data_IF_594400294765
#
_entry.id   IF_594400294765
#
_cell.length_a   1.000
_cell.length_b   1.000
_cell.length_c   1.000
_cell.angle_alpha   90.00
_cell.angle_beta   90.00
_cell.angle_gamma   90.00
#
_symmetry.space_group_name_H-M   'P 1'
#
loop_
_entity.id
_entity.type
_entity.pdbx_description
1 polymer ?
#
# COMPACT_ATOMS: atom_id res chain seq x y z
N UNK A 1 81.02 4.84 -74.50
CA UNK A 1 79.87 5.27 -73.69
C UNK A 1 78.94 4.02 -73.82
N UNK A 2 78.69 3.38 -72.64
CA UNK A 2 77.84 2.47 -71.98
C UNK A 2 76.96 2.52 -70.29
N UNK A 3 75.62 2.81 -70.82
CA UNK A 3 74.75 2.93 -69.27
C UNK A 3 74.64 1.86 -68.42
N UNK A 4 75.54 1.78 -67.58
CA UNK A 4 75.29 0.84 -66.45
C UNK A 4 75.33 1.29 -64.79
N UNK A 5 75.86 2.70 -64.60
CA UNK A 5 75.17 3.35 -63.36
C UNK A 5 73.83 3.77 -63.27
N UNK A 6 72.86 3.37 -62.57
CA UNK A 6 71.66 3.96 -61.89
C UNK A 6 70.53 3.04 -61.91
N UNK A 7 70.59 2.30 -60.36
CA UNK A 7 69.44 1.36 -60.03
C UNK A 7 69.96 0.84 -59.13
N UNK A 8 69.74 1.37 -57.50
CA UNK A 8 69.84 0.69 -56.73
C UNK A 8 68.83 -0.90 -56.36
N UNK A 9 69.49 -2.12 -56.62
CA UNK A 9 68.20 -3.29 -56.84
C UNK A 9 67.90 -3.37 -55.09
N UNK A 10 66.69 -2.67 -54.85
CA UNK A 10 65.71 -2.47 -54.05
C UNK A 10 64.82 -4.17 -54.02
N UNK A 11 65.79 -5.27 -53.46
CA UNK A 11 65.35 -6.40 -52.87
C UNK A 11 63.76 -6.07 -52.37
N UNK A 12 62.94 -6.04 -53.28
CA UNK A 12 61.20 -6.21 -52.43
C UNK A 12 61.54 -7.39 -51.47
N UNK A 13 61.45 -7.27 -49.94
CA UNK A 13 60.80 -8.49 -49.44
C UNK A 13 60.10 -9.39 -49.57
N UNK A 14 60.44 -10.37 -50.71
CA UNK A 14 59.42 -11.63 -51.17
C UNK A 14 58.56 -12.01 -49.82
N UNK A 15 57.68 -11.01 -48.91
CA UNK A 15 56.81 -11.41 -47.76
C UNK A 15 55.71 -12.64 -48.77
N UNK A 16 55.77 -14.42 -48.03
CA UNK A 16 54.55 -14.53 -48.78
C UNK A 16 53.16 -14.06 -48.44
N UNK A 17 52.85 -14.59 -50.08
CA UNK A 17 51.41 -13.98 -49.57
C UNK A 17 50.27 -14.89 -48.72
N UNK A 18 50.73 -16.07 -47.85
CA UNK A 18 50.69 -17.05 -47.56
C UNK A 18 50.52 -16.07 -45.75
N UNK A 19 52.01 -15.74 -45.26
CA UNK A 19 52.30 -14.98 -44.31
C UNK A 19 51.31 -13.92 -44.36
N UNK A 20 50.86 -12.74 -44.78
CA UNK A 20 50.43 -11.66 -45.19
C UNK A 20 48.85 -12.24 -45.21
N UNK A 21 48.66 -13.28 -45.26
CA UNK A 21 46.94 -13.63 -45.07
C UNK A 21 46.94 -13.98 -43.70
N UNK A 22 48.01 -14.77 -43.12
CA UNK A 22 47.85 -15.06 -41.68
C UNK A 22 48.00 -13.93 -40.60
N UNK A 23 49.04 -13.05 -41.00
CA UNK A 23 48.71 -12.18 -40.15
C UNK A 23 47.75 -10.89 -40.37
N UNK A 24 47.04 -10.96 -41.61
CA UNK A 24 45.60 -10.44 -41.39
C UNK A 24 44.88 -11.10 -41.27
N UNK A 25 44.58 -12.41 -40.74
CA UNK A 25 44.04 -13.17 -40.05
C UNK A 25 44.16 -12.86 -38.22
N UNK A 26 45.04 -13.12 -38.37
CA UNK A 26 45.96 -12.78 -36.81
C UNK A 26 44.97 -11.61 -35.99
N UNK A 27 45.09 -10.26 -37.25
CA UNK A 27 44.81 -9.12 -36.53
C UNK A 27 43.13 -9.11 -37.10
N UNK A 28 42.77 -9.38 -37.53
CA UNK A 28 41.06 -9.60 -37.52
C UNK A 28 40.78 -10.50 -36.67
N UNK A 29 41.58 -11.75 -36.13
CA UNK A 29 40.77 -12.69 -34.66
C UNK A 29 41.33 -11.55 -33.45
N UNK A 30 42.13 -10.73 -33.39
CA UNK A 30 42.79 -9.61 -32.25
C UNK A 30 41.50 -8.80 -32.06
N UNK A 31 41.48 -8.10 -33.51
CA UNK A 31 40.23 -7.01 -33.56
C UNK A 31 38.75 -7.27 -33.08
N UNK A 32 38.52 -8.81 -33.25
CA UNK A 32 37.30 -9.47 -32.80
C UNK A 32 37.48 -9.21 -31.70
N UNK A 33 38.66 -10.31 -31.28
CA UNK A 33 38.48 -10.63 -28.96
C UNK A 33 38.27 -9.09 -28.61
N UNK A 34 38.93 -8.03 -29.04
CA UNK A 34 38.86 -7.31 -28.32
C UNK A 34 37.65 -5.87 -28.66
N UNK A 35 36.80 -6.29 -29.01
CA UNK A 35 35.30 -5.92 -29.51
C UNK A 35 34.37 -5.73 -28.14
N UNK A 36 33.86 -4.74 -27.95
CA UNK A 36 32.98 -4.97 -26.70
C UNK A 36 32.06 -6.13 -26.68
N UNK A 37 31.79 -6.78 -27.42
CA UNK A 37 30.88 -8.14 -27.31
C UNK A 37 31.76 -9.68 -27.43
N UNK A 38 33.01 -9.02 -27.72
CA UNK A 38 34.25 -10.02 -27.98
C UNK A 38 33.39 -10.92 -29.60
N UNK A 39 33.84 -12.31 -29.48
CA UNK A 39 33.30 -13.21 -30.90
C UNK A 39 31.64 -13.17 -30.89
N UNK A 40 30.50 -13.03 -29.50
CA UNK A 40 29.52 -12.36 -30.11
C UNK A 40 28.86 -11.41 -30.74
N UNK A 41 29.86 -10.50 -31.42
CA UNK A 41 29.89 -9.35 -32.08
C UNK A 41 29.79 -9.50 -33.53
N UNK A 42 30.55 -10.54 -34.28
CA UNK A 42 30.58 -11.38 -35.08
C UNK A 42 28.81 -11.85 -35.73
N UNK A 43 27.88 -11.73 -34.98
CA UNK A 43 27.00 -12.27 -35.63
C UNK A 43 26.00 -11.34 -35.51
N UNK A 44 24.92 -11.34 -36.46
CA UNK A 44 24.24 -10.61 -36.96
C UNK A 44 23.08 -10.08 -35.88
N UNK A 45 22.71 -8.53 -36.08
CA UNK A 45 22.07 -8.27 -34.41
C UNK A 45 20.16 -9.35 -34.40
N UNK A 46 19.96 -9.61 -35.68
CA UNK A 46 18.53 -10.62 -35.81
C UNK A 46 18.62 -11.90 -35.23
N UNK A 47 20.19 -12.62 -35.41
CA UNK A 47 20.65 -13.71 -34.53
C UNK A 47 20.95 -13.63 -32.80
N UNK A 48 21.87 -12.64 -32.90
CA UNK A 48 21.75 -12.28 -31.37
C UNK A 48 20.69 -11.48 -30.98
N UNK A 49 19.55 -11.01 -31.31
CA UNK A 49 18.15 -11.19 -31.06
C UNK A 49 17.40 -12.50 -30.63
N UNK A 50 18.02 -13.31 -31.23
CA UNK A 50 16.59 -14.79 -31.50
C UNK A 50 17.99 -15.22 -29.89
N UNK A 51 19.18 -15.17 -30.09
CA UNK A 51 19.45 -16.33 -28.97
C UNK A 51 19.47 -15.72 -28.04
N UNK A 52 19.13 -14.25 -27.45
CA UNK A 52 17.99 -13.47 -26.31
C UNK A 52 17.02 -13.84 -26.31
N UNK A 53 16.02 -14.52 -27.08
CA UNK A 53 14.95 -14.71 -27.28
C UNK A 53 14.39 -15.98 -26.24
N UNK A 54 15.18 -17.01 -26.25
CA UNK A 54 15.83 -18.39 -25.48
C UNK A 54 15.82 -18.04 -24.06
N UNK A 55 16.46 -16.72 -23.74
CA UNK A 55 16.67 -16.76 -22.03
C UNK A 55 15.12 -16.20 -21.65
N UNK A 56 15.50 -16.24 -19.98
CA UNK A 56 14.70 -15.90 -19.38
C UNK A 56 15.10 -14.65 -19.32
N UNK A 57 13.96 -13.72 -18.30
CA UNK A 57 13.68 -12.50 -17.65
C UNK A 57 14.93 -12.58 -16.83
N UNK A 58 15.59 -13.08 -15.63
CA UNK A 58 16.60 -13.17 -15.21
C UNK A 58 17.88 -13.27 -15.80
N UNK A 59 18.52 -14.13 -17.17
CA UNK A 59 19.62 -14.36 -17.19
C UNK A 59 19.59 -12.64 -18.07
N UNK A 60 18.64 -12.73 -18.95
CA UNK A 60 18.70 -11.02 -19.74
C UNK A 60 18.82 -10.25 -18.33
N UNK A 61 18.37 -9.98 -17.55
CA UNK A 61 18.69 -9.06 -16.23
C UNK A 61 19.77 -8.85 -15.82
N UNK A 62 20.53 -9.99 -15.32
CA UNK A 62 22.43 -10.40 -14.85
C UNK A 62 23.30 -9.80 -16.00
N UNK A 63 22.78 -10.48 -17.27
CA UNK A 63 23.56 -10.34 -18.49
C UNK A 63 23.81 -8.69 -18.23
N UNK A 64 22.10 -7.69 -18.18
CA UNK A 64 22.79 -6.03 -18.73
C UNK A 64 23.77 -5.90 -17.21
N UNK A 65 23.96 -5.92 -16.34
CA UNK A 65 25.21 -5.52 -15.45
C UNK A 65 26.54 -6.41 -16.08
N UNK A 66 26.80 -6.83 -16.76
CA UNK A 66 28.19 -7.54 -17.38
C UNK A 66 29.38 -6.58 -17.85
N UNK A 67 28.49 -6.12 -19.03
CA UNK A 67 29.31 -4.82 -19.72
C UNK A 67 28.43 -3.97 -20.64
N UNK A 68 28.82 -2.58 -20.77
CA UNK A 68 28.21 -2.13 -21.37
C UNK A 68 27.58 -2.26 -22.38
N UNK A 69 28.43 -3.04 -22.97
CA UNK A 69 27.86 -3.34 -24.44
C UNK A 69 26.46 -4.08 -24.90
N UNK A 70 26.86 -5.51 -24.04
CA UNK A 70 25.95 -6.41 -23.17
C UNK A 70 24.47 -5.70 -23.03
N UNK A 71 24.48 -4.75 -21.89
CA UNK A 71 23.41 -3.63 -21.52
C UNK A 71 22.57 -2.86 -22.90
N UNK A 72 23.74 -2.50 -23.87
CA UNK A 72 22.89 -1.64 -24.44
C UNK A 72 22.55 -2.53 -25.87
N UNK A 73 22.90 -3.83 -26.00
CA UNK A 73 22.55 -4.50 -26.54
C UNK A 73 21.11 -5.21 -26.35
N UNK A 74 20.66 -5.83 -25.13
CA UNK A 74 19.74 -5.93 -24.60
C UNK A 74 18.61 -5.22 -24.36
N UNK A 75 19.44 -4.00 -24.00
CA UNK A 75 17.86 -2.59 -24.25
C UNK A 75 17.63 -2.87 -25.25
N UNK A 76 18.09 -2.34 -26.61
CA UNK A 76 17.89 -2.42 -28.12
C UNK A 76 16.97 -3.44 -28.42
N UNK A 77 17.19 -5.09 -27.53
CA UNK A 77 16.32 -6.25 -27.65
C UNK A 77 15.35 -6.21 -27.21
N UNK A 78 14.74 -5.17 -26.07
CA UNK A 78 13.84 -4.92 -24.87
C UNK A 78 12.69 -3.83 -25.82
N UNK A 79 13.35 -2.90 -26.41
CA UNK A 79 13.12 -2.03 -27.51
C UNK A 79 12.44 -2.24 -28.81
N UNK A 80 13.00 -3.29 -28.86
CA UNK A 80 12.45 -4.28 -30.31
C UNK A 80 10.92 -4.25 -30.78
N UNK A 81 10.49 -4.15 -31.59
CA UNK A 81 9.33 -4.70 -32.13
C UNK A 81 8.94 -5.99 -32.14
N UNK A 82 10.21 -7.03 -32.82
CA UNK A 82 10.13 -8.06 -32.58
C UNK A 82 9.41 -8.84 -31.36
N UNK A 83 9.60 -8.09 -30.05
CA UNK A 83 8.98 -8.76 -28.57
C UNK A 83 7.97 -7.82 -27.84
N UNK A 84 7.16 -6.68 -29.08
CA UNK A 84 6.56 -6.46 -28.00
C UNK A 84 4.97 -7.50 -28.04
N UNK A 85 5.14 -8.65 -28.49
CA UNK A 85 4.58 -9.72 -28.55
C UNK A 85 4.99 -10.61 -27.16
N UNK A 86 5.97 -10.73 -26.76
CA UNK A 86 7.26 -11.92 -26.26
C UNK A 86 6.53 -11.55 -24.76
N UNK A 87 7.00 -10.17 -25.20
CA UNK A 87 6.94 -9.14 -23.47
C UNK A 87 5.27 -8.53 -23.62
N UNK A 88 4.75 -9.03 -24.43
CA UNK A 88 3.05 -8.73 -24.45
C UNK A 88 2.44 -9.13 -23.62
N UNK A 89 2.84 -9.17 -22.26
CA UNK A 89 2.30 -10.26 -21.36
C UNK A 89 1.32 -8.68 -20.48
N UNK A 90 1.08 -7.99 -21.11
CA UNK A 90 0.47 -6.98 -20.24
C UNK A 90 -1.25 -6.98 -20.78
N UNK A 91 -1.73 -7.29 -21.85
CA UNK A 91 -3.13 -7.64 -21.75
C UNK A 91 -3.56 -9.34 -21.25
N UNK A 92 -2.73 -10.08 -20.97
CA UNK A 92 -3.02 -11.27 -19.97
C UNK A 92 -3.25 -11.36 -18.54
N UNK A 93 -2.31 -9.95 -18.16
CA UNK A 93 -2.63 -9.80 -16.60
C UNK A 93 -3.78 -9.61 -16.12
N UNK A 94 -4.46 -9.21 -17.45
CA UNK A 94 -6.39 -8.68 -17.34
C UNK A 94 -7.07 -9.80 -16.64
N UNK A 95 -7.42 -9.96 -15.90
CA UNK A 95 -8.37 -11.72 -15.68
C UNK A 95 -8.56 -11.49 -14.08
N UNK A 96 -9.04 -12.57 -13.65
CA UNK A 96 -9.64 -13.29 -12.53
C UNK A 96 -8.72 -14.26 -12.29
N UNK A 97 -7.62 -14.22 -11.78
CA UNK A 97 -6.85 -15.55 -11.51
C UNK A 97 -7.04 -16.33 -9.91
N UNK A 98 -6.88 -17.78 -10.39
CA UNK A 98 -6.44 -17.94 -8.90
C UNK A 98 -5.16 -17.94 -8.07
N UNK A 99 -4.99 -18.16 -6.98
CA UNK A 99 -3.56 -16.97 -5.94
C UNK A 99 -2.47 -17.86 -7.13
N UNK A 100 -2.52 -19.30 -7.22
CA UNK A 100 -1.50 -19.67 -7.83
C UNK A 100 -0.55 -19.27 -8.78
N UNK A 101 -1.47 -18.78 -9.50
CA UNK A 101 -1.55 -17.60 -10.59
C UNK A 101 -1.13 -16.08 -10.42
N UNK A 102 -1.43 -15.54 -9.79
CA UNK A 102 -1.53 -14.67 -9.28
C UNK A 102 -0.09 -14.22 -8.88
N UNK A 103 0.42 -15.42 -8.08
CA UNK A 103 1.86 -15.54 -7.33
C UNK A 103 2.78 -15.22 -8.34
N UNK A 104 2.40 -16.48 -9.44
CA UNK A 104 3.14 -16.56 -10.72
C UNK A 104 3.55 -15.12 -11.72
N UNK A 105 2.69 -14.37 -11.66
CA UNK A 105 2.36 -13.32 -12.01
C UNK A 105 2.72 -12.24 -11.79
N UNK A 106 2.79 -12.30 -10.60
CA UNK A 106 3.98 -10.90 -9.31
C UNK A 106 5.41 -11.38 -9.50
N UNK A 107 5.39 -12.90 -9.64
CA UNK A 107 7.02 -13.06 -9.31
C UNK A 107 7.71 -12.49 -11.17
N UNK A 108 7.27 -12.95 -11.92
CA UNK A 108 7.22 -12.66 -13.41
C UNK A 108 7.24 -11.21 -13.54
N UNK A 109 6.17 -9.83 -13.17
CA UNK A 109 6.83 -8.36 -13.00
C UNK A 109 7.70 -8.21 -11.88
N UNK A 110 7.88 -8.92 -10.88
CA UNK A 110 9.05 -8.79 -9.92
C UNK A 110 10.44 -8.72 -10.89
N UNK A 111 10.44 -9.71 -11.62
CA UNK A 111 11.88 -10.00 -12.56
C UNK A 111 12.33 -9.02 -13.42
N UNK A 112 10.76 -8.53 -14.57
CA UNK A 112 10.81 -7.36 -15.03
C UNK A 112 11.36 -5.71 -14.96
N UNK A 113 10.65 -5.61 -13.46
CA UNK A 113 11.40 -4.72 -12.71
C UNK A 113 12.92 -5.01 -12.63
N UNK A 114 13.34 -6.20 -12.09
CA UNK A 114 14.88 -5.74 -11.72
C UNK A 114 15.58 -5.82 -13.05
N UNK A 115 15.40 -6.29 -14.23
CA UNK A 115 15.37 -5.99 -16.01
C UNK A 115 15.38 -4.66 -15.86
N UNK A 116 14.29 -3.98 -16.35
CA UNK A 116 14.29 -2.55 -16.28
C UNK A 116 15.48 -1.54 -15.51
N UNK A 117 15.56 -2.09 -13.93
CA UNK A 117 15.97 -1.15 -13.21
C UNK A 117 18.00 -1.56 -13.30
N UNK A 118 18.37 -2.92 -14.04
CA UNK A 118 19.40 -2.76 -13.97
C UNK A 118 19.89 -2.44 -16.06
N UNK A 119 18.95 -2.51 -16.34
CA UNK A 119 19.09 -1.78 -17.97
C UNK A 119 19.57 -0.69 -18.06
N UNK A 120 18.66 -0.09 -17.29
CA UNK A 120 18.17 1.76 -17.15
C UNK A 120 19.23 2.50 -15.68
N UNK A 121 20.50 1.92 -15.40
CA UNK A 121 20.64 2.17 -14.03
C UNK A 121 21.47 3.47 -14.32
N UNK A 122 22.13 3.61 -15.38
CA UNK A 122 23.19 4.72 -15.75
C UNK A 122 21.56 6.09 -16.08
N UNK A 123 20.36 5.72 -16.52
CA UNK A 123 19.54 6.43 -16.93
C UNK A 123 19.22 7.82 -15.67
N UNK A 124 18.69 8.69 -16.19
CA UNK A 124 18.33 9.95 -15.47
C UNK A 124 16.99 9.37 -14.74
N UNK A 125 16.59 9.89 -13.65
CA UNK A 125 15.01 9.86 -13.46
C UNK A 125 13.96 9.79 -14.06
N UNK A 126 14.19 10.75 -14.55
CA UNK A 126 13.20 11.65 -15.74
C UNK A 126 13.05 10.37 -16.47
N UNK A 127 14.02 9.77 -17.33
CA UNK A 127 14.06 9.12 -18.37
C UNK A 127 13.61 7.63 -18.07
N UNK A 128 14.14 7.00 -16.60
CA UNK A 128 13.22 5.91 -16.12
C UNK A 128 11.45 5.72 -15.91
N UNK A 129 11.30 6.90 -15.36
CA UNK A 129 10.13 7.85 -15.40
C UNK A 129 9.01 7.51 -17.04
N UNK A 130 9.93 8.02 -17.71
CA UNK A 130 8.67 7.72 -18.97
C UNK A 130 8.93 6.20 -19.43
N UNK A 131 10.08 4.97 -19.20
CA UNK A 131 9.73 3.45 -19.31
C UNK A 131 8.31 3.23 -18.01
N UNK A 132 8.53 3.56 -17.31
CA UNK A 132 7.47 3.44 -16.18
C UNK A 132 6.40 3.93 -16.60
N UNK A 133 5.59 4.92 -17.19
CA UNK A 133 4.50 5.21 -17.81
C UNK A 133 4.35 4.68 -18.66
N UNK A 134 4.92 4.52 -19.82
CA UNK A 134 4.63 3.63 -21.05
C UNK A 134 4.34 2.39 -20.46
N UNK A 135 4.89 1.76 -19.19
CA UNK A 135 4.29 0.06 -19.02
C UNK A 135 2.91 0.63 -18.40
N UNK A 136 2.73 1.30 -17.47
CA UNK A 136 1.47 1.90 -17.10
C UNK A 136 0.46 1.76 -17.59
N UNK A 137 0.75 2.59 -18.84
CA UNK A 137 -0.63 2.86 -20.13
C UNK A 137 -0.91 1.93 -20.27
N UNK A 138 0.06 0.90 -20.62
CA UNK A 138 -0.24 -0.60 -21.20
C UNK A 138 -0.90 -1.58 -20.34
N UNK A 139 -0.88 -1.34 -18.31
CA UNK A 139 -1.58 -2.24 -17.35
C UNK A 139 -2.90 -1.53 -17.07
N UNK A 140 -3.24 -0.18 -17.29
CA UNK A 140 -4.57 0.64 -16.69
C UNK A 140 -5.46 -0.43 -17.08
N UNK A 141 -6.13 -0.84 -16.14
CA UNK A 141 -7.77 -1.92 -16.62
C UNK A 141 -8.51 -0.86 -17.68
N UNK A 142 -8.72 0.24 -17.44
CA UNK A 142 -8.96 1.17 -18.64
C UNK A 142 -9.04 1.29 -19.63
N UNK A 143 -7.73 0.99 -20.11
CA UNK A 143 -6.79 1.10 -21.26
C UNK A 143 -7.48 -0.47 -22.38
N UNK A 144 -7.63 -1.31 -21.34
CA UNK A 144 -7.84 -2.75 -22.29
C UNK A 144 -9.70 -3.45 -22.16
N UNK A 145 -9.77 -3.34 -23.67
CA UNK A 145 -11.43 -3.78 -23.93
C UNK A 145 -11.74 -5.23 -22.72
N UNK A 146 -10.52 -5.99 -22.42
CA UNK A 146 -10.83 -7.21 -22.21
C UNK A 146 -10.94 -7.51 -20.34
N UNK A 147 -10.79 -6.59 -19.93
CA UNK A 147 -10.53 -6.01 -18.20
C UNK A 147 -12.54 -6.39 -17.63
N UNK A 148 -12.99 -7.47 -18.10
CA UNK A 148 -14.83 -7.64 -17.53
C UNK A 148 -14.56 -7.36 -15.85
N UNK A 149 -13.59 -7.59 -15.44
CA UNK A 149 -13.98 -7.45 -13.51
C UNK A 149 -12.72 -6.79 -13.25
N UNK A 150 -13.13 -5.09 -13.14
CA UNK A 150 -11.78 -4.99 -12.76
C UNK A 150 -11.39 -4.75 -11.33
N UNK A 151 -12.40 -5.48 -10.08
CA UNK A 151 -12.22 -5.10 -9.09
C UNK A 151 -11.29 -6.80 -8.41
N UNK A 152 -11.37 -7.54 -9.30
CA UNK A 152 -10.63 -9.01 -9.19
C UNK A 152 -9.39 -9.14 -9.86
N UNK A 153 -9.16 -8.04 -10.72
CA UNK A 153 -8.40 -7.81 -12.00
C UNK A 153 -6.75 -7.52 -11.28
N UNK A 154 -5.81 -8.16 -11.37
CA UNK A 154 -4.31 -8.09 -11.17
C UNK A 154 -3.12 -7.09 -11.29
N UNK A 155 -3.96 -6.35 -12.84
CA UNK A 155 -2.89 -6.07 -13.65
C UNK A 155 -2.29 -4.80 -13.39
N UNK A 156 -3.22 -3.90 -12.03
CA UNK A 156 -2.49 -2.62 -11.46
C UNK A 156 -1.27 -3.30 -10.30
N UNK A 157 -1.64 -4.68 -9.67
CA UNK A 157 -0.97 -4.84 -8.79
C UNK A 157 0.26 -5.69 -8.99
N UNK A 158 0.29 -5.87 -10.30
CA UNK A 158 1.47 -6.62 -10.97
C UNK A 158 2.46 -5.24 -11.43
N UNK A 159 1.59 -3.87 -11.98
CA UNK A 159 2.69 -3.01 -12.06
C UNK A 159 2.83 -2.33 -10.86
N UNK A 160 2.43 -2.15 -9.66
CA UNK A 160 3.10 -2.13 -8.72
C UNK A 160 4.52 -2.88 -7.92
N UNK A 161 4.27 -3.94 -7.87
CA UNK A 161 5.36 -5.30 -7.84
C UNK A 161 6.18 -4.55 -8.78
N UNK A 162 6.11 -4.11 -10.37
CA UNK A 162 7.38 -3.84 -10.70
C UNK A 162 7.83 -2.62 -10.55
N UNK A 163 6.87 -1.29 -10.34
CA UNK A 163 7.16 -0.22 -9.85
C UNK A 163 8.20 -0.33 -8.23
N UNK A 164 7.72 -0.65 -7.41
CA UNK A 164 8.45 -1.18 -6.44
C UNK A 164 9.77 -1.60 -6.23
N UNK A 165 9.46 -3.11 -7.26
CA UNK A 165 11.29 -3.33 -7.74
C UNK A 165 12.35 -2.45 -7.98
N UNK A 166 11.59 -1.51 -9.15
CA UNK A 166 12.36 -0.56 -10.12
C UNK A 166 13.32 0.28 -9.45
N UNK A 167 12.22 0.64 -8.51
CA UNK A 167 12.92 2.04 -7.54
C UNK A 167 12.73 1.55 -6.19
N UNK A 168 13.42 0.47 -6.04
CA UNK A 168 13.94 0.07 -4.77
C UNK A 168 15.64 0.38 -4.58
N UNK A 169 15.52 0.83 -3.65
CA UNK A 169 17.08 1.57 -3.51
C UNK A 169 17.30 2.95 -3.89
N UNK A 170 15.91 3.57 -4.70
CA UNK A 170 16.02 4.94 -4.75
C UNK A 170 15.84 5.70 -3.20
N UNK A 171 16.24 7.20 -3.42
CA UNK A 171 15.27 7.42 -2.14
C UNK A 171 14.47 8.40 -2.10
N UNK A 172 13.99 9.04 -0.80
CA UNK A 172 12.58 9.72 -0.78
C UNK A 172 12.37 10.33 -1.88
N UNK A 173 13.33 11.48 -2.56
CA UNK A 173 13.25 12.61 -3.26
C UNK A 173 12.60 11.69 -4.97
N UNK A 174 13.14 11.18 -5.34
CA UNK A 174 13.35 10.29 -6.62
C UNK A 174 11.79 9.06 -6.72
N UNK A 175 11.54 8.67 -5.16
CA UNK A 175 9.97 7.92 -4.71
C UNK A 175 9.28 9.18 -4.90
N UNK A 176 9.21 10.47 -4.33
CA UNK A 176 8.23 11.75 -4.78
C UNK A 176 8.17 11.72 -5.72
N UNK A 177 8.95 11.74 -6.94
CA UNK A 177 9.05 11.90 -8.11
C UNK A 177 8.73 11.16 -8.86
N UNK A 178 8.27 10.00 -8.78
CA UNK A 178 7.93 8.63 -9.04
C UNK A 178 6.58 8.78 -9.06
N UNK A 179 6.04 8.77 -7.64
CA UNK A 179 4.42 9.37 -7.27
C UNK A 179 4.23 10.55 -7.98
N UNK A 180 4.79 11.72 -7.74
CA UNK A 180 4.29 12.87 -9.13
C UNK A 180 4.04 12.20 -10.44
N UNK A 181 4.82 11.96 -11.02
CA UNK A 181 4.86 11.25 -11.98
C UNK A 181 3.55 10.40 -12.52
N UNK A 182 3.17 9.40 -11.97
CA UNK A 182 2.18 8.41 -11.86
C UNK A 182 1.35 9.07 -11.89
N UNK A 183 1.03 9.80 -10.80
CA UNK A 183 -0.03 10.95 -10.18
C UNK A 183 -0.77 11.76 -11.23
N UNK A 184 -0.05 12.48 -12.07
CA UNK A 184 -0.31 13.22 -13.05
C UNK A 184 -0.66 12.55 -14.40
N UNK A 185 0.24 11.22 -14.76
CA UNK A 185 -0.24 10.42 -16.12
C UNK A 185 -1.40 9.82 -16.05
N UNK A 186 -2.20 9.11 -14.24
CA UNK A 186 -3.27 8.38 -14.64
C UNK A 186 -4.48 9.86 -14.34
N UNK A 187 -3.71 11.17 -13.95
CA UNK A 187 -4.97 12.26 -13.26
C UNK A 187 -6.00 11.53 -12.06
N UNK A 188 -5.03 10.79 -11.17
CA UNK A 188 -5.48 10.26 -10.22
C UNK A 188 -5.92 11.34 -9.08
N UNK A 189 -4.99 12.13 -9.08
CA UNK A 189 -5.63 13.19 -7.93
C UNK A 189 -6.82 13.74 -8.10
N UNK A 190 -7.26 14.73 -9.50
CA UNK A 190 -8.49 14.48 -9.53
C UNK A 190 -9.48 13.77 -9.05
N UNK A 191 -9.27 12.72 -9.61
CA UNK A 191 -10.66 11.24 -9.18
C UNK A 191 -10.35 11.17 -7.02
N UNK A 192 -9.51 11.29 -6.55
CA UNK A 192 -9.59 11.42 -5.12
C UNK A 192 -10.22 13.13 -4.78
N UNK A 193 -9.71 14.22 -5.63
CA UNK A 193 -10.38 15.31 -5.45
C UNK A 193 -11.92 14.90 -5.16
N UNK A 194 -12.30 14.95 -6.28
CA UNK A 194 -13.90 14.52 -6.56
C UNK A 194 -14.58 12.84 -5.54
N UNK A 195 -14.19 12.58 -4.93
CA UNK A 195 -14.63 11.27 -4.62
C UNK A 195 -14.57 11.62 -2.98
N UNK A 196 -13.16 12.27 -2.28
CA UNK A 196 -13.32 12.82 -0.97
C UNK A 196 -14.13 14.05 -0.78
N UNK A 197 -14.12 14.89 -1.92
CA UNK A 197 -15.04 16.09 -1.57
C UNK A 197 -16.68 15.90 -1.53
N UNK A 198 -17.29 15.05 -2.44
CA UNK A 198 -18.53 14.65 -2.97
C UNK A 198 -18.89 13.94 -0.98
N UNK A 199 -20.44 13.42 -1.59
CA UNK A 199 -21.04 12.92 -0.73
C UNK A 199 -20.64 11.46 -0.64
N UNK A 200 -19.95 10.39 0.53
CA UNK A 200 -19.84 9.04 -0.03
C UNK A 200 -20.57 8.62 -0.55
N UNK A 201 -20.49 7.84 -1.37
CA UNK A 201 -21.28 6.53 -2.01
C UNK A 201 -21.93 7.18 -3.09
N UNK A 202 -21.77 8.73 -3.54
CA UNK A 202 -22.08 9.59 -4.76
C UNK A 202 -21.22 9.38 -6.06
N UNK A 203 -20.41 8.45 -5.80
CA UNK A 203 -19.29 7.95 -7.07
C UNK A 203 -18.90 6.88 -6.90
N UNK A 204 -19.58 5.77 -6.71
CA UNK A 204 -19.25 4.19 -5.85
C UNK A 204 -18.21 3.26 -6.95
N UNK A 205 -18.29 3.78 -8.67
CA UNK A 205 -17.46 3.34 -9.39
C UNK A 205 -16.30 3.87 -9.00
N UNK A 206 -15.88 5.40 -9.13
CA UNK A 206 -14.69 6.28 -9.15
C UNK A 206 -14.27 5.86 -7.70
N UNK A 207 -14.73 5.65 -6.66
CA UNK A 207 -14.14 5.48 -5.04
C UNK A 207 -13.37 4.12 -5.47
N UNK A 208 -14.23 3.27 -5.82
CA UNK A 208 -13.43 1.79 -5.99
C UNK A 208 -12.20 1.92 -6.93
N UNK A 209 -12.39 2.48 -8.13
CA UNK A 209 -11.21 2.46 -8.58
C UNK A 209 -10.26 3.38 -8.40
N UNK A 210 -9.85 4.68 -7.73
CA UNK A 210 -9.20 4.79 -6.52
C UNK A 210 -8.28 4.46 -5.26
N UNK A 211 -9.88 3.40 -4.69
CA UNK A 211 -8.98 2.31 -4.09
C UNK A 211 -8.00 1.30 -5.02
N UNK A 212 -8.50 0.76 -5.77
CA UNK A 212 -7.89 -0.16 -6.21
C UNK A 212 -6.68 0.46 -6.98
N UNK A 213 -6.53 1.38 -7.15
CA UNK A 213 -5.35 1.98 -7.94
C UNK A 213 -4.32 2.35 -6.76
N UNK A 214 -4.57 3.51 -6.16
CA UNK A 214 -3.79 3.59 -4.64
C UNK A 214 -3.15 2.59 -4.02
N UNK A 215 -3.90 1.24 -3.75
CA UNK A 215 -3.85 0.23 -3.28
C UNK A 215 -2.72 -0.62 -3.80
N UNK A 216 -3.15 -0.93 -5.40
CA UNK A 216 -2.42 -2.04 -6.14
C UNK A 216 -1.34 -1.03 -6.27
N UNK A 217 -1.05 0.06 -6.78
CA UNK A 217 -0.07 0.10 -7.44
C UNK A 217 0.79 0.98 -6.05
N UNK A 218 0.66 1.57 -5.18
CA UNK A 218 1.81 1.81 -4.00
C UNK A 218 1.64 1.25 -2.43
N UNK A 219 0.35 0.46 -1.92
CA UNK A 219 0.13 0.42 -0.88
C UNK A 219 0.55 -1.26 -0.79
N UNK A 220 0.15 -2.14 -1.20
CA UNK A 220 -0.31 -3.71 -1.20
C UNK A 220 1.20 -4.48 -1.44
N UNK A 221 1.91 -3.59 -2.64
CA UNK A 221 3.28 -3.77 -2.66
C UNK A 221 4.35 -3.98 -1.84
N UNK A 222 4.15 -2.97 -1.30
CA UNK A 222 4.97 -2.71 -0.08
C UNK A 222 5.92 -4.13 0.71
N UNK A 223 7.14 -3.60 0.61
CA UNK A 223 7.95 -4.88 1.52
C UNK A 223 8.15 -4.47 2.98
N UNK A 224 8.04 -3.53 3.24
CA UNK A 224 8.25 -3.12 4.67
C UNK A 224 7.40 -2.24 5.58
N UNK A 225 7.42 -2.37 6.66
CA UNK A 225 6.32 -0.68 7.36
C UNK A 225 6.94 0.22 7.20
N UNK A 226 7.87 0.64 6.93
CA UNK A 226 8.68 2.01 6.68
C UNK A 226 8.27 2.39 5.57
N UNK A 227 8.16 1.32 4.25
CA UNK A 227 7.88 1.59 2.87
C UNK A 227 6.06 2.03 2.80
N UNK A 228 5.61 1.14 3.14
CA UNK A 228 4.22 1.38 3.74
C UNK A 228 3.44 2.86 4.37
N UNK A 229 4.32 3.38 5.38
CA UNK A 229 4.51 4.77 5.83
C UNK A 229 4.71 5.45 5.04
N UNK A 230 5.76 5.64 4.33
CA UNK A 230 5.95 6.36 2.98
C UNK A 230 5.40 6.66 2.51
N UNK A 231 4.71 5.64 1.70
CA UNK A 231 3.16 5.67 0.72
C UNK A 231 2.26 5.99 1.16
N UNK A 232 1.78 5.60 2.15
CA UNK A 232 0.38 6.03 2.64
C UNK A 232 0.71 7.88 3.44
N UNK A 233 1.68 7.99 3.48
CA UNK A 233 2.52 9.84 3.82
C UNK A 233 2.02 10.35 2.27
N UNK A 234 2.27 10.19 1.74
CA UNK A 234 2.41 10.31 0.34
C UNK A 234 0.88 10.68 -0.57
N UNK A 235 0.25 9.71 0.10
CA UNK A 235 -1.03 9.59 -0.15
C UNK A 235 -2.22 10.64 0.18
N UNK A 236 -2.05 10.62 1.86
CA UNK A 236 -2.41 11.29 2.90
C UNK A 236 -2.20 12.74 2.64
N UNK A 237 -0.78 13.16 3.40
CA UNK A 237 -0.59 14.25 3.59
C UNK A 237 -1.63 15.33 2.47
N UNK A 238 -1.06 15.20 1.36
CA UNK A 238 -1.64 16.40 0.62
C UNK A 238 -2.79 17.28 0.99
N UNK A 239 -3.54 15.92 1.24
CA UNK A 239 -5.60 16.54 1.75
C UNK A 239 -5.49 17.26 3.24
N UNK A 240 -6.29 17.88 3.25
CA UNK A 240 -6.98 18.31 4.30
C UNK A 240 -7.54 17.31 5.28
N UNK A 241 -7.81 17.56 6.67
CA UNK A 241 -7.20 16.26 7.72
C UNK A 241 -9.20 15.53 7.26
N UNK A 242 -10.04 16.28 7.20
CA UNK A 242 -11.59 15.60 6.59
C UNK A 242 -11.33 14.75 5.51
N UNK A 243 -10.92 15.48 4.82
CA UNK A 243 -10.21 14.71 3.15
C UNK A 243 -9.17 12.94 3.48
N UNK A 244 -8.38 13.26 4.59
CA UNK A 244 -7.56 12.30 4.66
C UNK A 244 -8.14 11.01 5.16
N UNK A 245 -9.04 11.32 6.67
CA UNK A 245 -9.99 10.67 7.10
C UNK A 245 -10.88 9.72 6.27
N UNK A 246 -11.20 10.63 5.33
CA UNK A 246 -12.54 9.98 4.05
C UNK A 246 -11.35 8.92 3.49
N UNK A 247 -10.30 9.68 3.22
CA UNK A 247 -9.43 8.63 1.83
C UNK A 247 -8.92 7.57 2.67
N UNK A 248 -8.47 7.18 3.83
CA UNK A 248 -8.27 6.48 4.70
C UNK A 248 -9.12 5.13 4.81
N UNK A 249 -10.88 6.05 5.42
CA UNK A 249 -11.88 4.89 5.39
C UNK A 249 -12.01 4.39 3.51
N UNK A 250 -11.53 5.03 2.35
CA UNK A 250 -12.14 4.66 1.02
C UNK A 250 -10.76 3.48 0.78
N UNK A 251 -9.63 3.28 1.14
CA UNK A 251 -8.64 2.32 1.48
C UNK A 251 -8.69 1.42 2.19
N UNK A 252 -9.22 1.61 2.83
CA UNK A 252 -8.95 0.26 4.10
C UNK A 252 -10.52 -0.41 4.67
N UNK A 253 -11.35 0.91 4.45
CA UNK A 253 -12.82 0.68 5.75
C UNK A 253 -13.24 -0.48 4.48
N UNK A 254 -14.51 -1.33 5.18
CA UNK A 254 -15.51 -2.32 4.40
C UNK A 254 -15.55 -2.24 3.09
N UNK A 255 -15.57 -3.14 2.34
CA UNK A 255 -16.02 -2.87 0.68
C UNK A 255 -16.70 -4.48 0.43
N UNK A 256 -18.00 -4.26 -0.03
CA UNK A 256 -18.47 -5.59 -0.63
C UNK A 256 -18.94 -5.55 -2.13
N UNK A 257 -18.37 -6.37 -3.31
CA UNK A 257 -18.47 -6.66 -4.19
C UNK A 257 -18.20 -5.46 -5.55
N UNK A 258 -16.81 -4.43 -5.16
CA UNK A 258 -16.45 -3.21 -5.79
C UNK A 258 -16.61 -1.69 -5.53
N UNK A 259 -18.26 -1.84 -4.13
CA UNK A 259 -18.74 -1.25 -3.47
C UNK A 259 -17.99 -0.74 -2.13
N UNK A 260 -17.60 0.49 -1.74
CA UNK A 260 -17.17 0.96 -0.63
C UNK A 260 -18.46 0.62 0.64
N UNK A 261 -18.24 0.72 1.83
CA UNK A 261 -19.51 0.22 2.84
C UNK A 261 -19.04 1.56 3.87
N UNK A 262 -20.00 2.46 3.32
CA UNK A 262 -19.87 4.26 4.09
C UNK A 262 -20.46 3.91 4.76
N UNK A 263 -21.70 3.10 5.44
CA UNK A 263 -22.85 3.40 6.62
C UNK A 263 -22.62 2.15 7.27
N UNK A 264 -21.93 1.67 6.81
CA UNK A 264 -21.77 0.18 7.60
C UNK A 264 -21.43 0.16 9.01
N UNK A 265 -20.58 1.00 9.44
CA UNK A 265 -20.77 1.31 10.61
C UNK A 265 -21.52 2.54 11.59
N UNK A 266 -22.60 2.79 11.21
CA UNK A 266 -23.73 4.03 11.42
C UNK A 266 -24.80 3.25 12.11
N UNK A 267 -25.18 2.06 11.64
CA UNK A 267 -26.10 1.54 11.59
C UNK A 267 -25.85 -0.14 12.82
N UNK A 268 -25.37 -0.93 12.45
CA UNK A 268 -25.51 -2.38 13.61
C UNK A 268 -24.01 -2.36 14.20
N UNK A 269 -23.69 -3.23 15.36
CA UNK A 269 -22.74 -3.78 15.98
C UNK A 269 -21.96 -4.50 15.08
N UNK A 270 -20.77 -4.47 14.68
CA UNK A 270 -20.09 -5.55 13.73
C UNK A 270 -19.92 -7.16 14.85
N UNK A 271 -19.97 -7.84 14.21
CA UNK A 271 -19.75 -8.94 15.12
C UNK A 271 -18.58 -9.53 15.05
N UNK A 272 -18.41 -9.77 16.01
CA UNK A 272 -16.56 -10.17 16.88
C UNK A 272 -15.74 -11.11 15.45
N UNK A 273 -16.71 -12.13 14.66
CA UNK A 273 -15.88 -12.92 13.81
C UNK A 273 -15.59 -11.85 12.53
N UNK A 274 -16.20 -10.71 12.35
CA UNK A 274 -15.86 -9.16 11.01
C UNK A 274 -14.92 -8.40 11.50
N UNK A 275 -14.58 -8.33 12.71
CA UNK A 275 -13.81 -7.15 13.17
C UNK A 275 -12.80 -7.12 12.27
N UNK A 276 -11.85 -8.47 12.68
CA UNK A 276 -10.69 -8.04 11.83
C UNK A 276 -10.39 -7.86 10.63
N UNK A 277 -11.60 -7.92 9.29
CA UNK A 277 -12.20 -8.15 8.12
C UNK A 277 -12.22 -6.51 8.09
N UNK A 278 -12.98 -5.62 8.81
CA UNK A 278 -13.33 -4.12 8.72
C UNK A 278 -12.75 -3.10 9.55
N UNK A 279 -12.13 -3.66 10.25
CA UNK A 279 -10.98 -2.46 11.39
C UNK A 279 -9.60 -2.55 10.84
N UNK A 280 -9.12 -3.97 10.58
CA UNK A 280 -7.93 -4.63 10.64
C UNK A 280 -6.76 -3.93 9.34
N UNK A 281 -7.50 -3.49 8.76
CA UNK A 281 -6.96 -3.19 7.35
C UNK A 281 -6.44 -1.33 7.99
N UNK A 282 -7.86 -0.85 8.67
CA UNK A 282 -7.50 0.45 9.48
C UNK A 282 -6.29 0.70 10.83
N UNK A 283 -6.94 -0.04 11.51
CA UNK A 283 -5.97 0.12 12.26
C UNK A 283 -4.48 -0.37 11.96
N UNK A 284 -3.98 -1.42 11.14
CA UNK A 284 -2.77 -1.25 10.52
C UNK A 284 -2.14 -0.21 9.78
N UNK A 285 -3.20 0.38 9.16
CA UNK A 285 -3.00 2.16 8.53
C UNK A 285 -2.31 2.74 9.46
N UNK A 286 -3.31 2.96 10.15
CA UNK A 286 -2.79 4.09 12.13
C UNK A 286 -1.78 3.81 12.53
N UNK A 287 -1.40 2.26 12.71
CA UNK A 287 -0.44 1.89 13.70
C UNK A 287 0.90 2.16 12.68
N UNK A 288 0.94 1.63 11.69
CA UNK A 288 2.33 1.82 10.53
C UNK A 288 2.86 3.33 10.74
N UNK A 289 1.71 4.13 10.74
CA UNK A 289 1.82 5.74 11.04
C UNK A 289 2.11 6.48 11.87
N UNK A 290 1.89 6.22 12.83
CA UNK A 290 2.31 6.26 14.61
C UNK A 290 3.38 5.47 14.76
N UNK A 291 3.85 4.44 14.04
CA UNK A 291 4.96 3.99 14.73
C UNK A 291 6.60 4.37 14.14
N UNK A 292 5.89 4.66 12.56
CA UNK A 292 7.18 4.78 11.17
C UNK A 292 7.20 5.70 10.93
N UNK A 293 6.09 6.83 10.58
CA UNK A 293 6.51 8.52 9.95
C UNK A 293 6.98 9.28 11.29
N UNK A 294 7.94 9.93 10.92
CA UNK A 294 8.10 11.17 11.42
C UNK A 294 7.24 12.43 11.12
N UNK A 295 6.86 12.15 9.91
CA UNK A 295 5.75 13.00 9.34
C UNK A 295 4.49 13.27 10.13
N UNK A 296 4.37 12.65 10.67
CA UNK A 296 2.54 12.21 11.41
C UNK A 296 2.91 12.61 12.98
N UNK A 297 2.02 13.47 14.09
CA UNK A 297 1.98 13.84 15.15
C UNK A 297 0.83 12.93 15.35
N UNK A 298 0.84 12.75 17.21
CA UNK A 298 0.14 12.10 17.96
C UNK A 298 -1.30 12.55 17.74
N UNK A 299 -1.74 13.86 17.78
CA UNK A 299 -3.25 14.60 17.62
C UNK A 299 -3.41 14.75 16.15
N UNK A 300 -2.43 15.00 15.07
CA UNK A 300 -3.56 14.47 13.79
C UNK A 300 -3.60 12.89 13.42
N UNK A 301 -3.32 12.22 14.11
CA UNK A 301 -3.88 10.73 13.91
C UNK A 301 -5.25 10.42 14.78
N UNK A 302 -4.92 10.82 16.41
CA UNK A 302 -6.58 11.33 16.41
C UNK A 302 -7.45 11.87 15.90
N UNK A 303 -7.15 13.27 15.22
CA UNK A 303 -7.97 14.05 14.81
C UNK A 303 -8.33 13.13 13.20
N UNK A 304 -8.01 12.83 12.58
CA UNK A 304 -8.20 11.78 11.44
C UNK A 304 -8.77 10.44 11.94
N UNK A 305 -8.80 9.78 13.07
CA UNK A 305 -9.61 8.95 13.99
C UNK A 305 -11.22 9.51 14.75
N UNK A 306 -10.90 10.41 14.84
CA UNK A 306 -12.07 11.70 15.33
C UNK A 306 -13.10 11.33 14.11
N UNK A 307 -12.46 12.15 12.91
CA UNK A 307 -13.10 12.49 11.73
C UNK A 307 -13.55 11.53 11.28
N UNK A 308 -13.03 10.41 11.16
CA UNK A 308 -13.56 9.43 10.03
C UNK A 308 -14.89 8.25 11.18
N UNK A 309 -14.67 8.44 12.82
CA UNK A 309 -15.86 7.59 12.98
C UNK A 309 -17.00 8.95 13.00
N UNK A 310 -16.84 9.94 12.55
CA UNK A 310 -18.20 11.06 12.36
C UNK A 310 -17.75 11.16 10.92
N UNK A 311 -17.62 10.33 9.83
CA UNK A 311 -18.15 10.18 8.99
C UNK A 311 -18.58 9.23 7.96
N UNK A 312 -19.61 8.79 7.29
CA UNK A 312 -20.43 9.52 6.64
C UNK A 312 -21.30 10.19 7.63
N UNK A 313 -21.31 9.42 8.78
CA UNK A 313 -22.89 9.67 9.62
C UNK A 313 -21.92 9.21 11.00
N UNK A 314 -22.64 9.58 12.19
CA UNK A 314 -21.71 9.34 13.42
C UNK A 314 -21.50 7.70 13.38
N UNK A 315 -20.71 6.93 13.60
CA UNK A 315 -20.66 5.70 14.24
C UNK A 315 -21.04 5.33 15.15
N UNK A 316 -22.09 4.31 15.77
CA UNK A 316 -22.30 3.71 16.79
C UNK A 316 -21.51 3.23 17.47
N UNK A 317 -21.56 3.35 18.95
CA UNK A 317 -20.30 3.89 19.51
C UNK A 317 -19.65 2.02 20.00
N UNK A 318 -19.88 0.56 19.55
CA UNK A 318 -19.70 -0.04 19.62
C UNK A 318 -18.44 -0.56 18.52
N UNK A 319 -18.93 -0.05 17.53
CA UNK A 319 -17.92 0.33 16.37
C UNK A 319 -16.82 1.30 15.99
N UNK A 320 -17.00 2.28 16.75
CA UNK A 320 -16.10 3.13 17.74
C UNK A 320 -14.93 2.26 18.68
N UNK A 321 -15.53 1.94 19.51
CA UNK A 321 -14.87 0.86 20.55
C UNK A 321 -14.56 -0.20 20.24
N UNK A 322 -15.05 -1.19 18.67
CA UNK A 322 -14.07 -2.38 17.88
C UNK A 322 -12.67 -1.57 17.37
N UNK A 323 -13.07 -0.45 16.66
CA UNK A 323 -11.72 0.32 15.76
C UNK A 323 -10.77 0.20 16.96
N UNK A 324 -11.28 0.81 18.21
CA UNK A 324 -10.32 1.22 19.35
C UNK A 324 -9.39 -0.16 19.49
N UNK A 325 -9.77 -0.93 19.75
CA UNK A 325 -9.38 -2.16 20.34
C UNK A 325 -8.69 -2.81 19.63
N UNK A 326 -8.43 -2.47 18.17
CA UNK A 326 -7.88 -2.91 16.95
C UNK A 326 -7.09 -2.29 16.71
N UNK A 327 -6.67 -1.01 17.31
CA UNK A 327 -5.68 0.24 17.17
C UNK A 327 -5.08 -0.47 17.94
N UNK A 328 -5.05 -0.67 19.10
CA UNK A 328 -4.10 -1.23 20.25
C UNK A 328 -4.23 0.04 21.65
N UNK A 329 -3.32 -0.70 22.40
CA UNK A 329 -3.72 0.56 23.87
C UNK A 329 -2.55 2.10 23.72
N UNK A 330 -1.72 2.40 23.12
CA UNK A 330 -0.59 3.34 23.19
C UNK A 330 -2.18 3.89 22.39
N UNK A 331 -2.49 4.24 21.05
CA UNK A 331 -3.22 5.60 19.83
C UNK A 331 -4.74 5.25 20.75
N UNK A 332 -5.33 4.32 21.33
CA UNK A 332 -6.84 4.17 22.01
C UNK A 332 -6.44 5.19 23.71
N UNK A 333 -5.52 4.81 24.22
CA UNK A 333 -5.41 5.80 25.45
C UNK A 333 -4.75 7.04 25.12
N UNK A 334 -4.61 7.42 24.11
CA UNK A 334 -3.95 8.98 23.42
C UNK A 334 -5.59 9.28 23.34
N UNK A 335 -6.21 8.49 22.48
CA UNK A 335 -7.51 9.29 21.64
C UNK A 335 -8.50 9.63 23.63
N UNK A 336 -8.48 8.31 23.98
CA UNK A 336 -9.46 8.67 24.81
C UNK A 336 -9.34 9.76 25.66
N UNK A 337 -7.99 10.19 26.28
CA UNK A 337 -7.20 11.18 27.20
C UNK A 337 -7.43 12.60 26.34
N UNK A 338 -7.69 12.72 24.90
CA UNK A 338 -7.63 13.95 24.24
C UNK A 338 -8.91 14.05 24.49
N UNK A 339 -9.90 13.53 24.41
CA UNK A 339 -11.33 13.55 24.81
C UNK A 339 -11.66 14.07 26.20
N UNK A 340 -11.13 13.50 26.83
CA UNK A 340 -11.54 14.06 28.36
C UNK A 340 -10.93 15.07 28.94
N UNK A 341 -9.19 16.05 28.30
CA UNK A 341 -8.92 17.09 28.20
C UNK A 341 -9.44 18.31 27.29
N UNK A 342 -10.63 17.90 26.57
CA UNK A 342 -11.24 18.53 25.92
C UNK A 342 -12.24 18.73 26.05
N UNK A 343 -12.77 18.20 27.49
CA UNK A 343 -14.30 18.39 28.07
C UNK A 343 -15.23 17.60 27.21
N UNK A 344 -14.96 16.47 26.68
CA UNK A 344 -15.67 15.83 25.61
C UNK A 344 -16.65 14.76 26.50
N UNK A 345 -17.43 14.96 27.87
CA UNK A 345 -17.06 13.92 28.47
C UNK A 345 -18.13 12.70 28.38
N UNK A 346 -19.46 13.35 27.55
CA UNK A 346 -20.61 12.42 27.40
C UNK A 346 -20.05 11.62 25.67
N UNK A 347 -19.44 11.98 25.20
CA UNK A 347 -19.16 11.23 24.12
C UNK A 347 -18.01 10.05 24.81
N UNK A 348 -16.71 10.67 25.29
CA UNK A 348 -16.00 9.47 25.68
C UNK A 348 -16.30 8.92 27.07
N UNK A 349 -18.09 8.84 27.65
CA UNK A 349 -18.67 7.91 28.69
C UNK A 349 -19.38 7.55 27.34
N UNK A 350 -20.03 7.43 26.60
CA UNK A 350 -20.31 6.68 25.60
C UNK A 350 -19.48 5.93 25.04
N UNK A 351 -18.30 6.26 24.70
CA UNK A 351 -17.01 4.73 24.04
C UNK A 351 -16.74 4.26 25.17
N UNK A 352 -16.55 4.63 26.75
CA UNK A 352 -16.25 3.74 27.56
C UNK A 352 -17.35 2.83 27.57
N UNK A 353 -18.59 3.53 27.98
CA UNK A 353 -19.53 2.23 27.82
C UNK A 353 -19.79 0.64 27.01
N UNK A 354 -19.72 1.19 25.54
CA UNK A 354 -19.22 0.65 24.78
C UNK A 354 -18.07 -0.57 24.78
N UNK A 355 -17.23 0.20 25.32
CA UNK A 355 -15.85 -0.99 25.04
C UNK A 355 -16.66 -1.74 25.80
N UNK A 356 -17.39 -1.77 27.48
CA UNK A 356 -17.89 -2.79 28.15
C UNK A 356 -18.28 -3.70 28.00
N UNK A 357 -18.94 -3.41 26.76
CA UNK A 357 -20.03 -3.96 26.31
C UNK A 357 -19.68 -5.19 25.30
N UNK A 358 -18.90 -4.38 24.30
CA UNK A 358 -17.98 -4.99 23.30
C UNK A 358 -16.73 -5.98 23.59
N UNK A 359 -16.35 -5.83 25.15
CA UNK A 359 -15.11 -6.50 26.00
C UNK A 359 -15.94 -8.01 26.39
N UNK A 360 -17.71 -7.54 26.86
CA UNK A 360 -18.12 -8.92 27.31
C UNK A 360 -18.70 -9.59 25.70
N UNK A 361 -18.94 -8.85 25.06
CA UNK A 361 -19.76 -9.66 23.71
C UNK A 361 -18.49 -10.43 22.93
N UNK A 362 -17.15 -9.81 23.37
CA UNK A 362 -15.97 -10.49 22.59
C UNK A 362 -15.22 -11.42 23.41
N UNK A 363 -15.92 -11.91 25.02
CA UNK A 363 -15.35 -12.85 25.75
C UNK A 363 -13.97 -12.05 26.23
N UNK A 364 -13.56 -10.94 26.34
CA UNK A 364 -12.16 -10.06 26.77
C UNK A 364 -12.85 -9.81 28.52
N UNK A 365 -11.52 -9.55 28.97
CA UNK A 365 -11.60 -9.15 30.39
C UNK A 365 -11.98 -7.99 30.26
N UNK A 366 -12.28 -7.11 31.42
CA UNK A 366 -12.93 -5.29 31.04
C UNK A 366 -11.25 -5.00 31.25
N UNK A 367 -10.19 -5.80 32.39
CA UNK A 367 -8.39 -4.91 32.82
C UNK A 367 -8.11 -3.80 31.92
N UNK A 368 -8.69 -4.19 30.08
CA UNK A 368 -8.13 -3.24 30.25
C UNK A 368 -8.73 -1.71 29.42
N UNK A 369 -10.08 -1.69 29.77
CA UNK A 369 -11.31 -0.73 29.34
C UNK A 369 -10.27 0.05 31.37
N UNK A 370 -10.06 -0.65 32.08
CA UNK A 370 -10.19 0.07 33.52
C UNK A 370 -8.90 0.63 33.32
N UNK A 371 -8.31 0.24 33.11
CA UNK A 371 -6.89 0.76 32.70
C UNK A 371 -6.97 2.06 31.96
N UNK A 372 -7.44 2.03 30.90
CA UNK A 372 -7.85 3.26 30.26
C UNK A 372 -8.69 4.33 31.15
N UNK A 373 -9.82 3.66 31.73
CA UNK A 373 -10.38 4.86 32.94
C UNK A 373 -9.79 5.40 33.97
N UNK A 374 -8.65 4.63 34.73
CA UNK A 374 -8.16 4.89 35.73
C UNK A 374 -7.10 5.97 34.80
N UNK A 375 -6.48 5.58 33.96
CA UNK A 375 -5.08 6.88 32.99
C UNK A 375 -6.15 8.01 32.45
N UNK A 376 -7.41 7.68 32.42
CA UNK A 376 -8.22 9.25 31.97
C UNK A 376 -8.45 9.83 32.78
N UNK A 377 -8.96 9.21 34.37
CA UNK A 377 -9.11 9.56 35.73
C UNK A 377 -7.78 10.76 36.20
N UNK A 378 -6.38 10.26 35.97
CA UNK A 378 -5.36 10.51 36.25
C UNK A 378 -5.04 11.93 35.39
N UNK A 379 -5.10 11.41 34.43
CA UNK A 379 -5.31 13.00 33.28
C UNK A 379 -5.98 14.08 33.40
N UNK A 380 -6.89 14.36 34.11
CA UNK A 380 -8.07 15.30 34.78
C UNK A 380 -7.20 15.86 35.70
N UNK A 381 -7.07 16.99 35.82
CA UNK A 381 -6.84 17.94 36.53
C UNK A 381 -7.47 18.36 38.27
N UNK A 382 -9.21 18.48 37.40
CA UNK A 382 -9.82 18.78 38.25
C UNK A 382 -11.01 17.77 38.85
N UNK A 383 -10.73 17.85 40.24
CA UNK A 383 -11.92 16.51 40.83
C UNK A 383 -13.54 16.61 40.17
N UNK A 384 -13.76 17.76 39.74
CA UNK A 384 -15.38 18.07 39.51
C UNK A 384 -15.37 17.45 38.71
N UNK A 385 -14.32 17.35 37.45
CA UNK A 385 -14.41 16.66 36.23
C UNK A 385 -14.06 15.52 36.35
N UNK A 386 -13.65 14.82 36.99
CA UNK A 386 -13.76 13.56 37.33
C UNK A 386 -14.78 12.93 37.78
N UNK A 387 -15.34 13.41 38.78
CA UNK A 387 -17.04 13.02 39.19
C UNK A 387 -17.72 13.13 38.33
N UNK A 388 -17.69 14.18 37.28
CA UNK A 388 -18.61 14.28 36.14
C UNK A 388 -18.75 13.40 35.26
N UNK A 389 -17.19 12.65 34.85
CA UNK A 389 -17.13 11.70 34.01
C UNK A 389 -17.70 10.67 34.23
N UNK A 390 -17.58 10.07 35.95
CA UNK A 390 -17.85 8.62 36.70
C UNK A 390 -19.13 8.88 36.50
N UNK A 391 -19.93 9.89 37.14
CA UNK A 391 -21.29 9.69 37.03
C UNK A 391 -21.90 9.63 35.63
N UNK A 392 -21.13 10.14 34.72
CA UNK A 392 -21.94 10.51 33.03
C UNK A 392 -21.26 8.46 32.18
N UNK A 393 -20.72 7.74 32.62
CA UNK A 393 -20.54 6.78 32.88
C UNK A 393 -21.58 5.88 33.25
N UNK A 394 -22.08 5.98 34.34
CA UNK A 394 -22.92 5.66 35.20
C UNK A 394 -24.58 5.50 34.21
N UNK A 395 -24.62 6.89 34.11
CA UNK A 395 -25.64 7.90 33.27
C UNK A 395 -25.92 6.71 32.00
N UNK A 396 -25.12 6.70 31.11
CA UNK A 396 -24.52 6.16 29.98
C UNK A 396 -24.79 4.33 30.38
N UNK A 397 -24.89 3.76 31.11
CA UNK A 397 -25.54 2.39 31.35
C UNK A 397 -26.80 2.29 31.49
N UNK A 398 -27.08 3.41 32.60
CA UNK A 398 -28.50 3.74 32.77
C UNK A 398 -29.46 3.41 31.36
N UNK A 399 -29.28 4.70 30.96
CA UNK A 399 -29.98 5.28 29.78
C UNK A 399 -29.87 3.79 28.54
N UNK A 400 -28.65 3.31 28.41
CA UNK A 400 -28.44 2.02 27.70
C UNK A 400 -30.12 0.62 28.39
N UNK A 401 -29.99 0.44 29.38
CA UNK A 401 -30.81 -0.40 30.12
C UNK A 401 -32.22 0.04 29.85
N UNK A 402 -32.49 1.36 29.81
CA UNK A 402 -33.55 1.90 29.51
C UNK A 402 -34.25 1.92 27.56
N UNK A 403 -33.27 2.14 27.21
CA UNK A 403 -33.03 1.78 25.22
C UNK A 403 -33.57 0.24 25.03
N UNK A 404 -33.33 -0.64 25.88
CA UNK A 404 -33.35 -1.81 25.40
C UNK A 404 -34.66 -2.69 26.14
N UNK A 405 -34.98 -1.85 27.72
CA UNK A 405 -36.24 -2.06 28.01
C UNK A 405 -37.45 -1.15 27.20
N UNK A 406 -37.41 -0.10 26.30
CA UNK A 406 -38.44 0.37 26.25
C UNK A 406 -38.88 -0.47 24.62
N UNK A 407 -38.18 -0.99 24.44
CA UNK A 407 -38.13 -1.91 23.11
C UNK A 407 -38.77 -3.33 23.01
N UNK A 408 -38.62 -3.82 24.10
CA UNK A 408 -38.88 -5.17 24.89
C UNK A 408 -40.14 -5.36 24.46
N UNK A 409 -41.35 -4.55 24.21
CA UNK A 409 -42.63 -4.96 23.71
C UNK A 409 -42.68 -6.01 22.21
N UNK A 410 -42.04 -6.60 22.12
CA UNK A 410 -41.75 -7.46 20.74
C UNK A 410 -41.17 -9.02 21.53
N UNK A 411 -41.61 -10.19 21.84
CA UNK A 411 -41.34 -11.30 21.85
C UNK A 411 -40.31 -11.83 21.26
N UNK A 412 -38.80 -11.15 21.10
CA UNK A 412 -37.66 -11.67 19.72
C UNK A 412 -36.63 -12.11 21.28
N UNK A 413 -36.03 -12.96 20.96
CA UNK A 413 -35.28 -13.61 21.54
C UNK A 413 -33.29 -13.15 21.72
N UNK A 414 -33.57 -11.94 20.05
CA UNK A 414 -32.89 -11.55 20.53
C UNK A 414 -32.40 -10.21 21.48
N UNK A 415 -33.05 -9.89 22.06
CA UNK A 415 -32.91 -8.69 23.09
C UNK A 415 -32.58 -9.24 24.36
N UNK A 416 -32.99 -10.23 24.60
CA UNK A 416 -32.63 -11.08 26.06
C UNK A 416 -31.31 -11.20 26.12
N UNK A 417 -30.61 -11.24 24.56
CA UNK A 417 -29.26 -11.40 24.74
C UNK A 417 -28.36 -10.17 24.78
N UNK A 418 -28.72 -9.14 24.22
CA UNK A 418 -28.51 -8.11 24.39
C UNK A 418 -28.13 -7.50 25.31
N UNK A 419 -29.34 -7.58 26.79
CA UNK A 419 -29.78 -7.42 27.66
C UNK A 419 -28.54 -7.91 28.39
N UNK A 420 -28.80 -9.47 28.60
CA UNK A 420 -27.35 -9.79 29.66
C UNK A 420 -26.34 -9.35 29.33
N UNK A 421 -25.41 -8.85 28.08
CA UNK A 421 -24.67 -8.25 27.56
C UNK A 421 -24.47 -7.34 28.75
N UNK A 422 -25.60 -6.29 28.24
CA UNK A 422 -25.28 -4.83 28.86
C UNK A 422 -25.35 -5.41 30.06
N UNK A 423 -26.05 -5.68 30.82
CA UNK A 423 -26.06 -5.84 32.32
C UNK A 423 -24.91 -6.66 32.92
N UNK A 424 -23.98 -7.48 32.12
CA UNK A 424 -23.23 -8.12 32.92
C UNK A 424 -21.99 -7.31 32.38
N UNK A 425 -21.68 -6.30 31.11
CA UNK A 425 -20.71 -5.67 31.02
C UNK A 425 -20.95 -4.02 32.50
N UNK A 426 -22.05 -4.02 32.63
CA UNK A 426 -22.23 -3.00 33.77
C UNK A 426 -22.03 -3.27 35.31
N UNK A 427 -22.09 -4.77 35.66
CA UNK A 427 -22.13 -5.40 36.88
C UNK A 427 -20.55 -5.48 36.80
N UNK A 428 -19.72 -6.25 36.09
CA UNK A 428 -18.07 -5.98 36.30
C UNK A 428 -17.75 -4.83 35.83
N UNK A 429 -17.77 -4.08 35.21
CA UNK A 429 -18.04 -2.62 35.38
C UNK A 429 -17.86 -1.90 37.01
N UNK A 430 -18.78 -1.89 37.34
CA UNK A 430 -19.32 -1.48 38.73
C UNK A 430 -18.48 -2.20 40.09
N UNK A 431 -18.54 -3.50 39.24
CA UNK A 431 -17.76 -4.45 40.71
C UNK A 431 -16.29 -3.92 41.19
N UNK A 432 -15.87 -3.64 39.70
CA UNK A 432 -13.75 -3.02 39.28
C UNK A 432 -14.11 -1.69 40.24
N UNK A 433 -14.88 -0.57 39.56
CA UNK A 433 -15.11 0.55 40.57
C UNK A 433 -15.29 0.38 41.74
N UNK A 434 -16.22 -0.33 42.60
CA UNK A 434 -15.81 -0.28 44.10
C UNK A 434 -14.90 -1.26 44.54
N UNK A 435 -14.29 -1.65 43.83
CA UNK A 435 -13.13 -2.65 44.35
C UNK A 435 -11.60 -1.46 44.57
N UNK A 436 -11.87 -0.43 42.89
CA UNK A 436 -10.58 0.90 43.01
C UNK A 436 -11.30 1.58 44.30
N UNK A 437 -11.85 1.76 44.32
CA UNK A 437 -13.18 2.59 45.58
C UNK A 437 -12.57 2.47 46.88
N UNK A 438 -12.93 1.23 47.39
CA UNK A 438 -12.37 0.68 48.37
C UNK A 438 -11.01 -0.03 48.55
N UNK A 439 -9.74 0.08 47.58
CA UNK A 439 -8.71 -0.22 47.89
C UNK A 439 -7.54 -0.36 48.92
N UNK A 440 -8.30 1.28 49.28
CA UNK A 440 -7.28 1.72 50.97
C UNK A 440 -8.16 0.88 52.05
N UNK A 441 -9.13 0.33 51.76
CA UNK A 441 -9.96 0.21 52.85
C UNK A 441 -9.75 -1.42 53.06
N UNK A 442 -9.38 -2.30 52.46
CA UNK A 442 -9.11 -3.66 52.05
C UNK A 442 -7.63 -3.84 52.33
#
# INVERSE_FOLDING_TARGET
MDLKSYFPACKKPRRSSRLMVKVVEEQKVQAISQSPLGYFDILPIEVKFYVLSYLPIEDLSLLTISSKAMRNLIECYRVSTINARGLGIHSRAHGVMDVERQAEWLARYKKLGLLIKRSTCLYATKDRLKIVNDFLTRMMCRNTENCKDRARCIGELCFGRFLHTMIAGWDDSECQRSFDCLCTHTSILKHIKIVVSSKPGAHVGLEYEVRCFLRRVFLDPCSSTADKAFWLTRVLKPWPLVQQARLLYLLYGAANEGTIQWYLMCGMPVEPSFTGQYFGGISCALGTLHRQSKEWTEDELISILDEMTSCPEEWIGENKASLLIACGEQLTSKMLISKAINGRITELSSIITSFCIVSVKHGYDLGFVMNNVQTILHSMENSRDRLSFVNSLMDMFKECIFDLHDYNDTDDEGDDRELFYLVTAFTEFSKTVIHLAFQQLL
#
